data_IF_805411071439
#
_entry.id   IF_805411071439
#
_cell.length_a   1.000
_cell.length_b   1.000
_cell.length_c   1.000
_cell.angle_alpha   90.00
_cell.angle_beta   90.00
_cell.angle_gamma   90.00
#
_symmetry.space_group_name_H-M   'P 1'
#
loop_
_entity.id
_entity.type
_entity.pdbx_description
1 polymer ?
#
# COMPACT_ATOMS: atom_id res chain seq x y z
N UNK A 1 43.02 4.78 10.78
CA UNK A 1 41.65 4.02 11.19
C UNK A 1 42.23 2.67 11.70
N UNK A 2 41.92 2.09 12.55
CA UNK A 2 42.26 0.99 12.66
C UNK A 2 41.91 -0.14 11.97
N UNK A 3 43.11 -1.32 11.84
CA UNK A 3 42.25 -2.31 10.80
C UNK A 3 40.90 -3.12 11.70
N UNK A 4 39.84 -3.20 10.73
CA UNK A 4 38.50 -3.62 10.95
C UNK A 4 38.80 -5.44 11.42
N UNK A 5 38.44 -5.68 12.67
CA UNK A 5 38.63 -7.16 13.00
C UNK A 5 37.81 -7.90 11.52
N UNK A 6 38.34 -8.79 10.86
CA UNK A 6 38.02 -9.98 10.44
C UNK A 6 37.39 -11.34 10.55
N UNK A 7 36.71 -12.14 9.80
CA UNK A 7 36.57 -13.73 10.53
C UNK A 7 38.16 -14.46 10.62
N UNK A 8 39.18 -14.16 9.81
CA UNK A 8 39.85 -14.67 9.63
C UNK A 8 40.72 -14.11 11.18
N UNK A 9 40.88 -13.05 11.23
CA UNK A 9 41.22 -12.81 12.67
C UNK A 9 40.91 -14.03 13.76
N UNK A 10 39.19 -13.75 14.00
CA UNK A 10 38.60 -14.46 14.98
C UNK A 10 39.33 -15.89 15.09
N UNK A 11 39.20 -16.51 13.52
CA UNK A 11 39.52 -18.17 13.06
C UNK A 11 40.85 -18.56 13.59
N UNK A 12 41.91 -17.41 13.49
CA UNK A 12 43.26 -17.51 13.86
C UNK A 12 43.19 -17.86 15.63
N UNK A 13 42.61 -16.68 16.42
CA UNK A 13 42.79 -16.77 17.45
C UNK A 13 41.77 -17.71 18.45
N UNK A 14 40.99 -18.54 17.46
CA UNK A 14 40.00 -19.73 18.40
C UNK A 14 40.73 -21.09 17.84
N UNK A 15 42.05 -20.91 16.76
CA UNK A 15 42.68 -21.95 16.50
C UNK A 15 41.62 -23.02 15.21
N UNK A 16 40.73 -22.29 14.56
CA UNK A 16 39.33 -23.04 14.13
C UNK A 16 39.31 -22.52 12.48
N UNK A 17 38.72 -23.17 11.44
CA UNK A 17 38.91 -22.35 10.19
C UNK A 17 38.20 -21.37 10.17
N UNK A 18 37.98 -20.36 9.19
CA UNK A 18 36.87 -19.29 8.81
C UNK A 18 35.85 -19.71 8.52
N UNK A 19 35.21 -20.64 7.90
CA UNK A 19 34.26 -21.70 8.12
C UNK A 19 33.77 -21.83 9.15
N UNK A 20 34.46 -22.20 10.28
CA UNK A 20 34.16 -22.92 11.29
C UNK A 20 33.15 -21.35 12.05
N UNK A 21 33.97 -20.34 12.27
CA UNK A 21 33.59 -19.09 12.46
C UNK A 21 32.40 -18.94 11.90
N UNK A 22 32.22 -19.31 10.46
CA UNK A 22 31.01 -18.44 10.14
C UNK A 22 30.13 -19.52 10.42
N UNK A 23 30.28 -20.97 10.53
CA UNK A 23 29.21 -21.84 10.99
C UNK A 23 28.50 -21.48 12.09
N UNK A 24 29.43 -21.29 13.01
CA UNK A 24 28.90 -20.44 14.45
C UNK A 24 27.85 -19.46 14.57
N UNK A 25 27.58 -18.88 13.27
CA UNK A 25 26.54 -17.58 13.32
C UNK A 25 25.46 -18.01 12.56
N UNK A 26 25.67 -18.84 11.86
CA UNK A 26 24.94 -19.10 10.41
C UNK A 26 23.68 -20.29 10.64
N UNK A 27 25.19 -21.50 11.15
CA UNK A 27 24.58 -22.92 11.53
C UNK A 27 25.01 -23.60 12.52
N UNK A 28 24.49 -22.76 13.69
CA UNK A 28 24.73 -23.18 15.27
C UNK A 28 24.65 -24.72 15.40
N UNK A 29 23.45 -25.57 14.86
CA UNK A 29 23.42 -26.86 14.82
C UNK A 29 24.74 -27.79 14.13
N UNK A 30 25.44 -27.58 13.11
CA UNK A 30 27.15 -27.88 12.96
C UNK A 30 27.50 -28.16 13.40
N UNK A 31 28.11 -27.22 14.86
CA UNK A 31 29.12 -27.45 15.74
C UNK A 31 28.50 -27.51 17.49
N UNK A 32 29.30 -27.77 18.05
CA UNK A 32 29.28 -28.65 19.38
C UNK A 32 28.70 -26.76 19.96
N UNK A 33 27.97 -26.89 21.32
CA UNK A 33 27.55 -25.78 22.45
C UNK A 33 28.89 -25.18 22.90
N UNK A 34 29.60 -25.71 22.92
CA UNK A 34 31.12 -25.00 24.00
C UNK A 34 32.39 -25.01 22.78
N UNK A 35 32.31 -25.25 21.65
CA UNK A 35 33.24 -25.11 20.28
C UNK A 35 32.21 -23.42 19.99
N UNK A 36 30.87 -23.22 20.00
CA UNK A 36 30.25 -22.15 19.33
C UNK A 36 30.37 -20.59 20.57
N UNK A 37 30.12 -21.44 22.01
CA UNK A 37 30.34 -20.43 22.90
C UNK A 37 31.59 -19.80 23.02
N UNK A 38 32.61 -20.57 22.74
CA UNK A 38 34.27 -20.20 22.62
C UNK A 38 34.23 -19.14 20.95
N UNK A 39 33.98 -19.59 20.30
CA UNK A 39 34.26 -18.81 19.08
C UNK A 39 33.05 -17.26 19.33
N UNK A 40 31.97 -17.46 19.89
CA UNK A 40 31.00 -16.30 19.84
C UNK A 40 31.69 -15.07 21.31
N UNK A 41 32.34 -15.63 22.30
CA UNK A 41 32.75 -15.28 23.29
C UNK A 41 34.66 -14.66 22.60
N UNK A 42 35.12 -14.94 22.01
CA UNK A 42 36.51 -14.85 21.47
C UNK A 42 35.95 -13.42 20.21
N UNK A 43 35.29 -13.68 19.51
CA UNK A 43 34.55 -12.67 18.47
C UNK A 43 34.24 -11.22 18.95
N UNK A 44 33.68 -11.23 20.48
CA UNK A 44 33.14 -10.40 21.11
C UNK A 44 34.18 -9.64 22.02
N UNK A 45 34.87 -10.29 22.42
CA UNK A 45 36.56 -9.72 22.43
C UNK A 45 37.40 -8.80 21.75
N UNK A 46 37.39 -9.33 20.70
CA UNK A 46 38.13 -8.59 19.33
C UNK A 46 37.79 -7.51 18.92
N UNK A 47 35.85 -7.24 18.95
CA UNK A 47 35.24 -6.54 18.57
C UNK A 47 34.81 -7.12 17.16
N UNK A 48 35.06 -8.35 16.95
CA UNK A 48 34.29 -8.56 15.67
C UNK A 48 32.63 -8.86 15.68
N UNK A 49 31.79 -7.73 14.61
CA UNK A 49 30.54 -7.66 14.62
C UNK A 49 29.65 -8.97 14.06
N UNK A 50 30.34 -9.42 13.92
CA UNK A 50 29.75 -11.08 12.92
C UNK A 50 30.07 -11.10 11.10
N UNK A 51 29.78 -12.21 10.57
CA UNK A 51 29.80 -12.12 8.88
C UNK A 51 29.29 -10.91 8.45
N UNK A 52 30.08 -10.49 7.43
CA UNK A 52 29.94 -9.24 6.87
C UNK A 52 28.27 -9.69 5.70
N UNK A 53 27.29 -8.97 6.11
CA UNK A 53 26.19 -8.83 4.99
C UNK A 53 26.17 -8.96 3.77
N UNK A 54 26.90 -8.18 3.31
CA UNK A 54 27.47 -8.30 1.75
C UNK A 54 27.60 -9.39 1.30
N UNK A 55 28.73 -9.87 2.39
CA UNK A 55 29.59 -11.09 1.61
C UNK A 55 28.41 -12.39 1.94
N UNK A 56 27.74 -12.30 2.70
CA UNK A 56 26.25 -12.99 3.20
C UNK A 56 25.66 -13.35 1.68
N UNK A 57 25.43 -12.09 1.30
CA UNK A 57 24.57 -12.02 0.17
C UNK A 57 25.01 -12.59 -1.02
N UNK A 58 26.45 -12.16 -1.74
CA UNK A 58 26.83 -12.57 -2.66
C UNK A 58 26.95 -14.52 -2.42
N UNK A 59 27.12 -15.06 -1.30
CA UNK A 59 27.27 -16.08 -1.10
C UNK A 59 26.23 -16.44 -1.39
N UNK A 60 25.18 -16.65 -0.93
CA UNK A 60 23.71 -16.63 -0.44
C UNK A 60 22.78 -17.03 -1.96
N UNK A 61 23.15 -15.89 -2.46
CA UNK A 61 22.52 -15.25 -3.74
C UNK A 61 21.14 -14.36 -2.80
N UNK A 62 20.89 -14.20 -1.51
CA UNK A 62 19.83 -13.69 -1.44
C UNK A 62 20.11 -12.38 -0.58
N UNK A 63 19.45 -11.23 -0.84
CA UNK A 63 19.94 -9.89 -0.45
C UNK A 63 19.33 -10.05 1.28
N UNK A 64 18.35 -10.83 1.89
CA UNK A 64 16.98 -10.66 2.52
C UNK A 64 16.44 -9.53 3.28
N UNK A 65 15.75 -9.17 2.12
CA UNK A 65 15.05 -8.07 1.90
C UNK A 65 13.76 -8.10 1.13
N UNK A 66 12.90 -7.61 1.18
CA UNK A 66 11.60 -7.44 0.58
C UNK A 66 11.68 -5.66 -0.03
N UNK A 67 11.45 -5.31 -1.27
CA UNK A 67 11.26 -3.95 -1.43
C UNK A 67 9.67 -3.65 -1.42
N UNK A 68 9.12 -2.55 -0.98
CA UNK A 68 7.54 -2.15 -1.12
C UNK A 68 7.66 -0.94 -1.79
N UNK A 69 7.04 -0.84 -3.23
CA UNK A 69 6.97 0.20 -4.10
C UNK A 69 5.79 1.06 -4.05
N UNK A 70 6.10 2.38 -3.86
CA UNK A 70 4.87 2.95 -3.90
C UNK A 70 4.47 3.74 -4.69
N UNK A 71 3.28 4.35 -4.86
CA UNK A 71 3.43 5.45 -6.55
C UNK A 71 3.35 7.16 -6.08
N UNK A 72 4.03 7.14 -4.81
CA UNK A 72 3.69 8.69 -4.28
C UNK A 72 5.11 8.47 -3.05
N UNK A 73 5.36 9.96 -2.80
CA UNK A 73 6.35 10.34 -1.99
C UNK A 73 6.27 9.15 -0.48
N UNK A 74 7.74 8.74 -0.19
CA UNK A 74 7.70 8.04 1.00
C UNK A 74 6.73 8.17 2.14
N UNK A 75 6.82 9.81 2.33
CA UNK A 75 5.73 10.03 3.54
C UNK A 75 4.51 9.23 3.51
N UNK A 76 3.83 9.16 2.42
CA UNK A 76 2.84 8.36 2.09
C UNK A 76 2.43 7.19 3.06
N UNK A 77 3.30 6.32 2.31
CA UNK A 77 3.67 4.47 3.27
C UNK A 77 3.47 5.15 5.23
N UNK A 78 3.77 6.25 5.52
CA UNK A 78 3.47 6.74 7.08
C UNK A 78 1.95 7.45 7.25
N UNK A 79 1.25 7.85 6.60
CA UNK A 79 0.27 9.28 6.84
C UNK A 79 -0.82 8.56 6.27
N UNK A 80 -0.85 7.48 4.88
CA UNK A 80 -2.13 6.94 4.69
C UNK A 80 -2.79 5.86 5.47
N UNK A 81 -3.99 5.20 6.33
CA UNK A 81 -3.63 4.26 7.21
C UNK A 81 -4.41 3.33 6.28
N UNK A 82 -4.64 2.75 4.99
CA UNK A 82 -4.98 1.77 4.16
C UNK A 82 -3.43 1.60 3.62
N UNK A 83 -2.00 2.34 3.55
CA UNK A 83 -0.84 2.06 3.56
C UNK A 83 -0.23 1.50 4.53
N UNK A 84 -0.28 2.14 6.19
CA UNK A 84 -0.20 1.81 7.34
C UNK A 84 -0.54 0.25 7.91
N UNK A 85 -1.99 -0.17 7.27
CA UNK A 85 -2.59 -1.30 7.36
C UNK A 85 -2.19 -2.80 6.80
N UNK A 86 -1.44 -2.04 5.46
CA UNK A 86 -1.05 -2.94 4.56
C UNK A 86 0.12 -3.43 5.22
N UNK A 87 1.31 -2.42 5.06
CA UNK A 87 2.30 -2.38 6.09
C UNK A 87 2.76 -3.53 6.76
N UNK A 88 1.88 -3.23 7.85
CA UNK A 88 1.69 -3.59 9.37
C UNK A 88 1.36 -4.85 9.11
N UNK A 89 0.80 -5.79 7.78
CA UNK A 89 0.22 -7.05 7.91
C UNK A 89 1.34 -7.68 6.97
N UNK A 90 2.13 -7.09 5.78
CA UNK A 90 3.34 -7.18 5.01
C UNK A 90 4.62 -7.74 6.46
N UNK A 91 4.68 -6.35 7.16
CA UNK A 91 5.38 -6.74 8.22
C UNK A 91 5.89 -8.03 9.30
N UNK A 92 4.36 -8.29 9.56
CA UNK A 92 4.03 -9.52 10.34
C UNK A 92 4.86 -11.02 9.52
N UNK A 93 4.58 -10.70 8.35
CA UNK A 93 4.93 -11.76 7.44
C UNK A 93 6.78 -11.65 7.11
N UNK A 94 7.06 -10.79 7.47
CA UNK A 94 8.43 -10.11 7.13
C UNK A 94 9.30 -11.03 8.18
N UNK A 95 8.51 -10.63 9.09
CA UNK A 95 9.23 -10.89 10.52
C UNK A 95 9.21 -12.46 10.70
N UNK A 96 8.51 -13.43 10.46
CA UNK A 96 7.95 -14.58 10.62
C UNK A 96 9.33 -14.89 9.58
N UNK A 97 9.47 -15.03 8.69
CA UNK A 97 10.63 -14.99 7.65
C UNK A 97 11.92 -14.13 7.94
N UNK A 98 12.30 -13.70 8.89
CA UNK A 98 13.51 -13.03 9.23
C UNK A 98 13.82 -12.03 7.96
N UNK A 99 13.14 -11.47 7.10
CA UNK A 99 13.20 -10.19 5.90
C UNK A 99 12.62 -9.06 6.74
N UNK A 100 13.89 -8.35 5.78
CA UNK A 100 13.48 -7.19 6.08
C UNK A 100 12.71 -6.36 4.95
N UNK A 101 11.68 -4.89 4.98
CA UNK A 101 11.05 -4.41 4.63
C UNK A 101 12.37 -3.06 3.72
N UNK A 102 12.05 -2.80 2.63
CA UNK A 102 13.07 -1.84 1.80
C UNK A 102 12.15 -1.18 1.17
N UNK A 103 11.57 0.43 1.65
CA UNK A 103 10.31 1.17 1.23
C UNK A 103 11.21 2.04 0.17
N UNK A 104 10.95 1.68 -1.22
CA UNK A 104 11.06 2.84 -2.28
C UNK A 104 9.64 3.39 -2.93
N UNK A 105 9.51 4.81 -3.15
CA UNK A 105 8.72 5.98 -3.96
C UNK A 105 9.55 5.66 -5.09
N UNK A 106 8.58 5.23 -5.99
CA UNK A 106 8.28 5.50 -7.84
C UNK A 106 7.12 6.65 -7.70
N UNK A 107 7.11 7.85 -7.60
CA UNK A 107 6.66 9.14 -7.71
C UNK A 107 7.20 9.44 -9.35
N UNK A 108 5.55 9.97 -9.87
CA UNK A 108 5.33 10.46 -11.32
C UNK A 108 6.30 12.01 -11.54
N UNK A 109 6.64 12.20 -10.12
CA UNK A 109 7.34 13.52 -10.12
C UNK A 109 8.68 13.33 -10.77
N UNK A 110 9.62 12.23 -10.24
CA UNK A 110 10.80 11.89 -9.90
C UNK A 110 11.00 10.15 -10.68
N UNK A 111 10.29 10.06 -11.92
CA UNK A 111 10.57 8.74 -12.94
C UNK A 111 12.28 8.28 -12.62
N UNK A 112 12.85 9.15 -13.11
CA UNK A 112 14.52 8.80 -12.82
C UNK A 112 15.13 7.90 -11.63
N UNK A 113 14.53 8.95 -11.07
CA UNK A 113 14.98 8.74 -9.20
C UNK A 113 14.43 7.26 -8.45
N UNK A 114 13.05 6.92 -9.65
CA UNK A 114 12.71 5.74 -8.83
C UNK A 114 12.95 4.44 -9.52
N UNK A 115 13.09 4.68 -10.85
CA UNK A 115 14.02 3.83 -11.22
C UNK A 115 15.33 3.03 -11.26
N UNK A 116 16.02 4.20 -10.95
CA UNK A 116 17.67 3.90 -10.45
C UNK A 116 17.73 3.11 -8.65
N UNK A 117 16.66 3.56 -7.60
CA UNK A 117 16.79 3.32 -6.77
C UNK A 117 16.35 1.65 -6.77
N UNK A 118 15.22 1.48 -7.54
CA UNK A 118 14.98 0.02 -8.20
C UNK A 118 16.56 -0.72 -8.84
N UNK A 119 16.86 -0.07 -9.37
CA UNK A 119 18.11 -0.62 -9.94
C UNK A 119 19.31 -0.60 -9.00
N UNK A 120 19.24 -0.42 -8.24
CA UNK A 120 20.37 -0.17 -7.01
C UNK A 120 20.07 -0.82 -5.23
N UNK A 121 18.97 -1.84 -5.65
CA UNK A 121 17.82 -2.10 -4.81
C UNK A 121 18.72 -3.59 -4.20
N UNK A 122 19.22 -3.77 -3.20
CA UNK A 122 19.36 -5.28 -2.66
C UNK A 122 17.98 -6.07 -2.74
N UNK A 123 17.26 -6.94 -3.12
CA UNK A 123 15.72 -6.97 -2.62
C UNK A 123 16.10 -8.96 -3.71
N UNK A 124 15.47 -9.88 -2.63
CA UNK A 124 14.80 -11.17 -3.04
C UNK A 124 13.50 -10.88 -3.58
N UNK A 125 12.89 -9.91 -4.29
CA UNK A 125 11.20 -9.71 -3.72
C UNK A 125 10.43 -8.62 -4.07
N UNK A 126 9.35 -8.03 -4.44
CA UNK A 126 9.24 -6.87 -4.32
C UNK A 126 7.54 -6.99 -4.28
N UNK A 127 6.91 -6.33 -3.70
CA UNK A 127 5.63 -5.87 -3.24
C UNK A 127 5.63 -4.71 -4.25
N UNK A 128 4.50 -4.15 -4.89
CA UNK A 128 3.92 -2.83 -5.85
C UNK A 128 2.61 -2.68 -4.92
N UNK A 129 2.77 -1.71 -4.61
CA UNK A 129 1.48 -1.20 -4.07
C UNK A 129 1.25 0.37 -4.65
N UNK A 130 -0.31 -0.13 -5.14
CA UNK A 130 -0.90 1.13 -6.05
C UNK A 130 0.25 2.14 -7.10
N UNK A 131 1.24 1.10 -7.68
CA UNK A 131 1.91 1.95 -8.92
C UNK A 131 1.44 2.21 -10.40
N UNK A 132 1.43 3.00 -11.41
CA UNK A 132 1.06 3.02 -12.65
C UNK A 132 1.42 1.83 -13.26
N UNK A 133 0.54 1.44 -13.77
CA UNK A 133 1.67 0.52 -15.31
C UNK A 133 2.18 1.39 -16.11
N UNK A 134 3.24 0.97 -16.14
CA UNK A 134 4.21 1.34 -17.37
C UNK A 134 5.48 2.02 -16.88
N UNK A 135 5.64 2.47 -15.27
CA UNK A 135 6.44 3.05 -14.60
C UNK A 135 7.92 2.39 -15.37
N UNK A 136 8.92 3.13 -15.43
CA UNK A 136 10.29 2.22 -15.69
C UNK A 136 10.97 1.38 -14.69
N UNK A 137 10.63 1.97 -13.19
CA UNK A 137 11.25 0.97 -12.02
C UNK A 137 10.39 -0.26 -12.13
N UNK A 138 9.21 -0.38 -12.55
CA UNK A 138 8.72 -1.85 -12.73
C UNK A 138 9.17 -2.76 -13.97
N UNK A 139 9.04 -2.27 -15.26
CA UNK A 139 10.49 -3.02 -15.83
C UNK A 139 12.16 -3.39 -15.77
N UNK A 140 12.35 -2.10 -14.90
CA UNK A 140 13.53 -2.53 -14.01
C UNK A 140 13.66 -3.59 -12.99
N UNK A 141 12.29 -4.36 -12.22
CA UNK A 141 12.45 -5.27 -11.69
C UNK A 141 12.33 -6.51 -12.60
N UNK A 142 11.28 -6.33 -13.88
CA UNK A 142 11.41 -7.65 -14.61
C UNK A 142 12.94 -7.85 -15.39
N UNK A 143 13.44 -6.96 -15.44
CA UNK A 143 14.98 -7.24 -16.42
C UNK A 143 15.87 -7.50 -15.23
N UNK A 144 15.40 -7.50 -14.23
CA UNK A 144 16.62 -7.84 -13.10
C UNK A 144 15.88 -9.28 -12.66
N UNK A 145 14.80 -9.76 -13.18
CA UNK A 145 14.47 -11.61 -12.69
C UNK A 145 13.75 -11.09 -11.51
N UNK A 146 14.29 -10.26 -10.84
CA UNK A 146 12.83 -10.03 -9.20
C UNK A 146 11.44 -10.74 -9.33
N UNK A 147 10.91 -11.42 -8.56
CA UNK A 147 9.96 -11.69 -8.17
C UNK A 147 8.97 -10.55 -7.60
N UNK A 148 7.91 -10.39 -8.71
CA UNK A 148 6.65 -9.21 -7.61
C UNK A 148 5.44 -9.73 -7.53
N UNK A 149 4.90 -8.97 -6.51
CA UNK A 149 3.37 -9.33 -6.58
C UNK A 149 2.83 -7.98 -6.34
N UNK A 150 1.63 -7.73 -7.00
CA UNK A 150 1.24 -6.46 -7.14
C UNK A 150 -0.06 -6.44 -6.19
N UNK A 151 -0.73 -4.98 -5.72
CA UNK A 151 -1.82 -5.14 -4.66
C UNK A 151 -3.27 -4.68 -5.72
N UNK A 152 -2.97 -4.68 -7.26
CA UNK A 152 -3.93 -4.51 -8.22
C UNK A 152 -4.06 -5.49 -8.91
N UNK A 153 -5.52 -5.91 -10.00
CA UNK A 153 -5.56 -7.45 -10.56
C UNK A 153 -4.80 -6.92 -11.85
N UNK A 154 -4.20 -7.89 -12.26
CA UNK A 154 -3.31 -8.20 -13.56
C UNK A 154 -3.87 -9.42 -14.46
N UNK A 155 -4.40 -9.09 -16.08
CA UNK A 155 -4.85 -9.67 -16.82
C UNK A 155 -3.99 -11.01 -16.84
N UNK A 156 -2.63 -10.97 -17.04
CA UNK A 156 -1.28 -11.79 -17.44
C UNK A 156 -1.51 -12.80 -16.32
N UNK A 157 -1.88 -14.19 -16.43
CA UNK A 157 -1.99 -15.36 -16.11
C UNK A 157 -0.84 -15.95 -15.28
N UNK A 158 0.17 -15.08 -16.22
CA UNK A 158 1.68 -15.68 -15.05
C UNK A 158 2.06 -14.61 -13.92
N UNK A 159 1.17 -13.33 -13.87
CA UNK A 159 1.39 -12.16 -13.07
C UNK A 159 1.01 -12.61 -11.81
N UNK A 160 1.58 -12.36 -10.70
CA UNK A 160 1.15 -12.95 -9.33
C UNK A 160 0.69 -10.81 -8.50
N UNK A 161 -0.64 -11.63 -7.86
CA UNK A 161 -1.45 -10.23 -7.06
C UNK A 161 -2.16 -10.88 -6.16
N UNK A 162 -2.70 -10.06 -5.42
CA UNK A 162 -3.33 -9.91 -4.68
C UNK A 162 -3.84 -8.96 -4.45
N UNK A 163 -5.53 -8.86 -4.50
CA UNK A 163 -6.33 -7.52 -5.05
C UNK A 163 -7.68 -7.56 -4.32
N UNK A 164 -8.86 -6.84 -4.23
CA UNK A 164 -10.19 -6.75 -3.96
C UNK A 164 -10.55 -6.53 -5.96
N UNK A 165 -12.08 -7.17 -5.93
CA UNK A 165 -13.04 -6.84 -6.87
C UNK A 165 -13.21 -5.40 -6.59
N UNK A 166 -12.66 -4.11 -7.02
CA UNK A 166 -12.93 -2.44 -7.15
C UNK A 166 -13.82 -2.42 -7.88
N UNK A 167 -14.12 -2.75 -8.73
CA UNK A 167 -15.70 -2.86 -9.67
C UNK A 167 -16.51 -3.07 -8.76
N UNK A 168 -16.97 -4.12 -8.42
CA UNK A 168 -18.06 -5.24 -7.71
C UNK A 168 -18.19 -4.54 -6.37
N UNK A 169 -16.66 -4.45 -5.85
CA UNK A 169 -16.52 -3.19 -4.43
C UNK A 169 -17.48 -2.04 -4.51
N UNK A 170 -16.90 -1.25 -5.39
CA UNK A 170 -18.00 0.11 -5.36
C UNK A 170 -19.46 0.00 -6.09
N UNK A 171 -19.65 -1.22 -6.86
CA UNK A 171 -21.25 -1.35 -7.28
C UNK A 171 -21.57 -1.86 -5.90
N UNK A 172 -21.26 -2.24 -4.98
CA UNK A 172 -21.90 -2.32 -3.90
C UNK A 172 -22.41 -1.40 -2.98
N UNK A 173 -21.69 -0.39 -3.46
CA UNK A 173 -21.82 1.32 -2.28
C UNK A 173 -23.11 1.93 -3.49
N UNK A 174 -22.65 1.86 -5.16
CA UNK A 174 -23.41 2.32 -6.25
C UNK A 174 -25.13 1.43 -5.72
N UNK A 175 -25.13 0.34 -5.72
CA UNK A 175 -26.50 -0.33 -5.49
C UNK A 175 -27.25 0.32 -3.82
N UNK A 176 -26.34 0.26 -3.15
CA UNK A 176 -26.53 1.23 -1.93
C UNK A 176 -27.45 2.60 -2.07
N UNK A 177 -26.88 3.16 -2.84
CA UNK A 177 -27.47 4.69 -2.80
C UNK A 177 -28.23 5.06 -4.08
N UNK A 178 -28.18 4.09 -4.92
CA UNK A 178 -29.26 4.19 -5.92
C UNK A 178 -30.65 3.28 -4.87
N UNK A 179 -30.54 2.45 -4.40
CA UNK A 179 -31.82 2.29 -2.85
C UNK A 179 -31.74 3.33 -2.33
N UNK A 180 -31.22 4.38 -1.51
CA UNK A 180 -31.81 5.68 -1.36
C UNK A 180 -32.11 6.24 -1.91
N UNK A 181 -32.15 6.47 -3.54
CA UNK A 181 -32.53 7.48 -4.24
C UNK A 181 -31.86 8.47 -4.65
N UNK A 182 -30.20 8.21 -4.53
CA UNK A 182 -29.41 9.40 -4.96
C UNK A 182 -29.20 9.07 -6.27
N UNK A 183 -29.49 10.10 -7.38
CA UNK A 183 -29.23 10.21 -9.13
C UNK A 183 -28.04 11.78 -9.13
N UNK A 184 -27.68 12.24 -8.39
CA UNK A 184 -27.07 13.58 -8.62
C UNK A 184 -25.64 13.40 -7.74
N UNK A 185 -24.27 12.78 -7.98
CA UNK A 185 -23.35 12.96 -7.29
C UNK A 185 -22.21 13.52 -7.41
N UNK A 186 -21.22 13.69 -6.59
CA UNK A 186 -19.83 13.67 -6.42
C UNK A 186 -19.12 12.72 -6.40
N UNK A 187 -18.18 11.90 -7.41
CA UNK A 187 -17.12 11.52 -6.96
C UNK A 187 -15.82 12.22 -6.62
N UNK A 188 -14.73 12.24 -5.07
CA UNK A 188 -13.82 12.78 -4.95
C UNK A 188 -12.85 11.45 -5.51
N UNK A 189 -11.87 12.33 -6.31
CA UNK A 189 -10.94 11.49 -7.04
C UNK A 189 -9.54 11.88 -6.45
N UNK A 190 -8.51 11.06 -6.41
CA UNK A 190 -7.12 11.64 -6.27
C UNK A 190 -6.40 11.86 -7.63
N UNK A 191 -5.56 13.06 -7.48
CA UNK A 191 -5.24 13.43 -9.18
C UNK A 191 -3.55 13.90 -8.59
N UNK A 192 -2.64 13.33 -8.71
CA UNK A 192 -1.17 13.46 -8.09
C UNK A 192 -0.70 14.67 -9.29
N UNK A 193 -1.55 14.68 -10.55
CA UNK A 193 -0.77 15.75 -11.42
C UNK A 193 -0.75 17.20 -11.04
N UNK A 194 -2.13 17.16 -10.10
CA UNK A 194 -2.77 18.57 -9.96
C UNK A 194 -2.27 18.83 -8.59
N UNK A 195 -0.56 19.68 -8.16
CA UNK A 195 -0.43 20.09 -7.29
C UNK A 195 -0.25 21.06 -7.13
N UNK A 196 -1.41 21.27 -5.75
CA UNK A 196 -0.61 22.53 -4.48
C UNK A 196 -2.53 22.96 -5.17
N UNK A 197 -3.17 23.39 -4.54
CA UNK A 197 -4.30 24.30 -4.05
C UNK A 197 -5.37 24.34 -5.01
N UNK A 198 -6.28 24.33 -5.96
CA UNK A 198 -7.34 24.50 -6.36
C UNK A 198 -8.23 23.07 -6.74
N UNK A 199 -9.35 22.58 -5.94
CA UNK A 199 -10.15 21.68 -6.71
C UNK A 199 -10.75 22.15 -8.02
N UNK A 200 -10.37 20.94 -8.81
CA UNK A 200 -10.68 20.80 -10.25
C UNK A 200 -11.83 19.72 -10.21
N UNK A 201 -13.29 19.52 -11.46
CA UNK A 201 -14.04 18.59 -12.28
C UNK A 201 -12.84 18.59 -12.42
N UNK A 202 -13.21 17.10 -13.32
CA UNK A 202 -12.36 16.19 -14.20
C UNK A 202 -13.23 15.64 -14.95
N UNK A 203 -12.73 15.22 -16.39
CA UNK A 203 -13.35 14.19 -16.76
C UNK A 203 -12.84 12.64 -16.65
N UNK A 204 -13.37 11.91 -17.10
CA UNK A 204 -13.08 10.40 -16.63
C UNK A 204 -11.28 9.93 -17.17
N UNK A 205 -10.93 10.52 -18.31
CA UNK A 205 -10.07 9.99 -19.28
C UNK A 205 -8.72 11.06 -18.19
N UNK A 206 -9.01 12.03 -17.48
CA UNK A 206 -8.40 12.78 -16.42
C UNK A 206 -7.97 12.30 -14.97
N UNK A 207 -8.85 10.96 -15.10
CA UNK A 207 -8.48 9.92 -13.59
C UNK A 207 -7.18 9.28 -13.65
N UNK A 208 -6.36 9.35 -13.53
CA UNK A 208 -4.61 8.54 -13.76
C UNK A 208 -4.68 7.25 -12.62
N UNK A 209 -5.62 6.97 -12.43
CA UNK A 209 -5.74 5.99 -11.38
C UNK A 209 -6.41 4.64 -11.86
N UNK A 210 -6.33 3.45 -11.63
CA UNK A 210 -6.72 2.56 -12.35
C UNK A 210 -7.60 2.02 -11.33
N UNK A 211 -7.34 2.29 -10.00
CA UNK A 211 -8.52 1.36 -9.01
C UNK A 211 -9.29 2.85 -8.86
N UNK A 212 -9.21 3.80 -9.26
CA UNK A 212 -10.29 4.89 -9.44
C UNK A 212 -11.05 4.50 -10.29
N UNK A 213 -10.60 4.28 -11.57
CA UNK A 213 -11.68 3.92 -12.48
C UNK A 213 -12.47 2.76 -12.47
N UNK A 214 -11.96 2.11 -12.19
CA UNK A 214 -12.60 0.75 -11.74
C UNK A 214 -13.95 0.84 -10.68
N UNK A 215 -13.04 1.46 -9.75
CA UNK A 215 -14.94 1.99 -8.73
C UNK A 215 -15.63 2.73 -9.73
N UNK A 216 -15.16 4.19 -10.12
CA UNK A 216 -16.20 5.37 -10.60
C UNK A 216 -17.50 3.76 -11.90
N UNK A 217 -16.09 3.00 -12.87
CA UNK A 217 -17.44 2.18 -13.11
C UNK A 217 -18.33 1.34 -12.30
N UNK A 218 -17.98 0.66 -11.31
CA UNK A 218 -18.75 0.12 -10.66
C UNK A 218 -20.46 0.81 -10.07
N UNK A 219 -20.18 2.34 -10.11
CA UNK A 219 -20.99 3.03 -9.51
C UNK A 219 -21.49 3.66 -10.70
N UNK A 220 -21.31 3.59 -12.12
CA UNK A 220 -21.79 4.29 -12.72
C UNK A 220 -23.09 2.51 -13.41
N UNK A 221 -22.60 1.05 -13.27
CA UNK A 221 -22.95 0.11 -14.08
C UNK A 221 -24.52 0.44 -12.60
N UNK A 222 -24.51 0.80 -11.12
CA UNK A 222 -25.83 0.15 -10.51
C UNK A 222 -26.31 2.11 -10.44
N UNK A 223 -26.41 3.06 -11.08
CA UNK A 223 -26.67 3.82 -10.95
C UNK A 223 -26.93 4.50 -12.97
N UNK A 224 -27.52 3.64 -13.31
CA UNK A 224 -27.39 4.34 -14.70
C UNK A 224 -28.50 5.20 -14.66
N UNK A 225 -27.68 6.28 -15.24
CA UNK A 225 -28.58 7.88 -15.51
C UNK A 225 -28.38 8.63 -14.76
N UNK A 226 -27.48 8.75 -13.38
CA UNK A 226 -27.08 9.17 -12.31
C UNK A 226 -26.34 10.00 -13.18
N UNK A 227 -26.42 11.56 -12.68
CA UNK A 227 -25.52 12.53 -13.00
C UNK A 227 -24.00 12.26 -11.83
N UNK A 228 -22.72 11.81 -12.55
CA UNK A 228 -21.72 11.65 -11.76
C UNK A 228 -20.79 12.54 -12.35
N UNK A 229 -20.48 13.52 -11.04
CA UNK A 229 -19.14 14.66 -11.18
C UNK A 229 -18.09 14.36 -10.47
N UNK A 230 -17.03 13.78 -11.36
CA UNK A 230 -15.99 13.98 -10.37
C UNK A 230 -14.74 15.03 -10.49
N UNK A 231 -14.32 15.18 -9.12
CA UNK A 231 -13.89 16.27 -8.27
C UNK A 231 -12.54 15.97 -7.66
N UNK A 232 -11.58 16.65 -8.15
CA UNK A 232 -10.25 16.48 -7.53
C UNK A 232 -9.71 17.55 -6.64
N UNK A 233 -9.49 17.41 -4.90
CA UNK A 233 -8.86 18.25 -4.28
C UNK A 233 -7.48 17.97 -4.33
N UNK A 234 -6.72 16.91 -5.08
CA UNK A 234 -5.18 16.82 -4.94
C UNK A 234 -4.80 15.43 -4.66
N UNK A 235 -4.10 15.23 -4.24
CA UNK A 235 -3.80 13.27 -3.97
C UNK A 235 -4.49 13.16 -3.07
N UNK A 236 -4.20 11.55 -2.76
CA UNK A 236 -4.93 11.25 -1.53
C UNK A 236 -4.99 11.15 -0.33
N UNK A 237 -5.62 12.58 0.73
CA UNK A 237 -5.62 13.15 1.74
C UNK A 237 -6.89 13.56 2.14
N UNK A 238 -7.00 13.55 3.78
CA UNK A 238 -8.26 14.42 4.07
C UNK A 238 -8.13 15.72 3.25
N UNK A 239 -7.23 16.42 3.64
CA UNK A 239 -6.88 18.01 2.98
C UNK A 239 -7.85 18.25 1.63
N UNK A 240 -7.35 16.79 0.82
CA UNK A 240 -7.95 17.15 -0.41
C UNK A 240 -9.43 16.79 -0.66
N UNK A 241 -9.90 15.90 0.29
CA UNK A 241 -11.37 15.09 0.23
C UNK A 241 -12.05 16.79 1.05
N UNK A 242 -11.62 17.21 1.99
CA UNK A 242 -11.82 18.52 2.07
C UNK A 242 -12.18 20.12 1.65
N UNK A 243 -10.83 20.08 1.02
CA UNK A 243 -10.97 20.85 -0.36
C UNK A 243 -11.94 20.95 -1.81
N UNK A 244 -11.93 19.43 -2.07
CA UNK A 244 -12.86 18.90 -3.29
C UNK A 244 -14.55 19.15 -2.85
N UNK A 245 -14.77 18.97 -1.67
CA UNK A 245 -16.23 19.07 -0.87
C UNK A 245 -16.56 20.20 -0.80
N UNK A 246 -15.70 21.31 -0.32
CA UNK A 246 -15.50 22.86 -0.33
C UNK A 246 -15.91 23.60 -1.92
N UNK A 247 -15.67 22.88 -2.88
CA UNK A 247 -15.87 23.41 -4.24
C UNK A 247 -17.33 23.46 -4.47
N UNK A 248 -17.59 21.98 -3.76
CA UNK A 248 -18.88 20.87 -4.19
C UNK A 248 -20.03 21.98 -4.17
N UNK A 249 -19.62 22.01 -2.19
CA UNK A 249 -20.79 22.85 -1.06
C UNK A 249 -21.29 24.06 -1.47
N UNK A 250 -20.46 24.75 -1.71
CA UNK A 250 -20.59 26.38 -1.97
C UNK A 250 -20.81 26.73 -3.25
N UNK A 251 -21.36 25.44 -4.27
CA UNK A 251 -22.02 25.61 -5.58
C UNK A 251 -23.61 25.71 -5.72
N UNK A 252 -24.14 26.52 -6.45
CA UNK A 252 -25.76 26.29 -6.29
C UNK A 252 -26.18 25.04 -6.90
N UNK A 253 -25.31 24.32 -7.47
CA UNK A 253 -25.60 22.62 -7.73
C UNK A 253 -24.90 21.67 -6.75
N UNK A 254 -25.54 21.32 -5.67
CA UNK A 254 -25.22 20.70 -5.06
C UNK A 254 -25.72 19.37 -5.13
N UNK A 255 -24.53 18.39 -5.04
CA UNK A 255 -25.22 16.82 -5.16
C UNK A 255 -25.93 16.51 -4.14
N UNK A 256 -26.66 15.10 -4.31
CA UNK A 256 -27.77 14.61 -2.91
C UNK A 256 -26.56 13.22 -2.18
N UNK A 257 -25.80 12.98 -3.00
CA UNK A 257 -24.22 12.02 -2.42
C UNK A 257 -23.00 12.80 -2.90
N UNK A 258 -22.15 12.73 -1.60
CA UNK A 258 -20.35 12.88 -1.65
C UNK A 258 -19.55 11.46 -1.59
N UNK A 259 -19.29 11.12 -2.45
CA UNK A 259 -18.02 9.47 -2.34
C UNK A 259 -17.02 9.92 -2.63
N UNK A 260 -15.93 9.87 -1.09
CA UNK A 260 -14.73 9.44 -1.41
C UNK A 260 -14.41 7.74 -1.96
N UNK A 261 -13.71 8.10 -3.06
CA UNK A 261 -12.74 6.88 -3.18
C UNK A 261 -12.13 6.59 -1.97
N UNK A 262 -11.42 7.07 -1.11
CA UNK A 262 -11.27 6.62 0.27
C UNK A 262 -11.95 6.93 1.15
N UNK A 263 -11.60 6.63 2.50
CA UNK A 263 -12.29 6.98 3.52
C UNK A 263 -11.92 8.10 4.16
N UNK A 264 -9.85 8.66 4.08
CA UNK A 264 -9.07 9.85 4.24
C UNK A 264 -10.06 11.05 3.63
N UNK A 265 -10.69 11.01 2.40
CA UNK A 265 -11.28 11.68 1.64
C UNK A 265 -12.35 12.13 1.69
N UNK A 266 -13.30 11.08 2.32
CA UNK A 266 -14.91 10.91 2.73
C UNK A 266 -14.75 11.52 4.09
N UNK A 267 -13.37 11.66 4.86
CA UNK A 267 -13.33 12.33 6.23
C UNK A 267 -13.44 13.55 5.99
N UNK A 268 -12.48 13.73 4.85
CA UNK A 268 -12.52 15.50 4.72
C UNK A 268 -14.05 15.74 4.33
N UNK A 269 -14.52 15.54 3.33
CA UNK A 269 -15.99 15.97 2.96
C UNK A 269 -16.55 16.07 4.32
N UNK A 270 -17.11 15.30 5.50
CA UNK A 270 -17.59 15.21 6.44
C UNK A 270 -17.34 16.69 7.43
N UNK A 271 -15.90 17.25 7.36
CA UNK A 271 -15.71 18.01 7.83
C UNK A 271 -15.87 19.10 7.24
N UNK A 272 -15.50 18.96 5.87
CA UNK A 272 -16.39 20.25 4.78
C UNK A 272 -17.96 20.56 5.56
N UNK A 273 -18.49 19.40 5.23
CA UNK A 273 -20.46 19.28 5.99
C UNK A 273 -20.42 20.55 7.08
N UNK A 274 -19.48 19.58 8.45
CA UNK A 274 -19.57 19.96 9.54
C UNK A 274 -19.32 21.49 9.48
N UNK A 275 -18.42 22.23 9.08
CA UNK A 275 -18.13 23.66 8.97
C UNK A 275 -19.16 24.35 8.71
N UNK A 276 -20.15 24.25 7.32
CA UNK A 276 -21.58 24.37 7.15
C UNK A 276 -22.77 23.81 8.09
N UNK A 277 -22.57 23.24 9.11
CA UNK A 277 -23.34 23.06 10.14
C UNK A 277 -24.52 21.84 9.61
N UNK A 278 -23.59 20.71 8.27
CA UNK A 278 -24.84 20.03 7.75
C UNK A 278 -24.38 19.02 8.58
N UNK A 279 -25.46 18.17 8.59
CA UNK A 279 -25.14 16.75 9.10
C UNK A 279 -25.12 15.18 8.02
N UNK A 280 -23.71 14.73 7.88
CA UNK A 280 -23.73 13.38 7.31
C UNK A 280 -24.97 12.87 7.38
N UNK A 281 -25.93 12.14 6.10
CA UNK A 281 -26.43 11.47 5.82
C UNK A 281 -28.04 11.84 6.70
N UNK A 282 -28.24 13.11 6.72
CA UNK A 282 -29.77 13.69 6.84
C UNK A 282 -29.84 15.02 5.75
N UNK A 283 -28.58 15.60 5.67
CA UNK A 283 -28.48 16.78 4.47
C UNK A 283 -28.19 16.42 3.47
N UNK A 284 -27.10 15.72 3.66
CA UNK A 284 -26.74 15.43 2.09
C UNK A 284 -25.70 13.66 2.91
N UNK A 285 -25.37 12.80 1.94
CA UNK A 285 -24.97 11.69 2.22
C UNK A 285 -24.11 11.38 1.93
N UNK A 286 -22.98 10.83 2.73
CA UNK A 286 -21.53 10.65 2.47
C UNK A 286 -20.92 9.64 2.52
N UNK A 287 -20.27 9.06 1.96
CA UNK A 287 -19.44 7.48 1.49
C UNK A 287 -18.25 7.20 1.47
N UNK A 288 -17.63 6.06 2.02
CA UNK A 288 -15.98 5.96 1.62
C UNK A 288 -15.76 4.63 1.68
N UNK A 289 -14.58 4.08 1.33
CA UNK A 289 -13.75 3.03 1.19
C UNK A 289 -13.01 3.11 1.83
N UNK A 290 -12.56 1.92 2.12
CA UNK A 290 -11.63 0.90 2.93
C UNK A 290 -11.47 0.30 4.03
N UNK A 291 -12.77 1.74 5.17
CA UNK A 291 -12.96 0.54 6.16
C UNK A 291 -11.61 1.20 7.43
N UNK A 292 -11.22 2.53 7.10
CA UNK A 292 -9.82 2.50 8.41
C UNK A 292 -10.70 2.97 9.62
N UNK A 293 -10.01 2.85 10.46
CA UNK A 293 -10.61 2.54 11.75
C UNK A 293 -11.36 4.63 12.52
N UNK A 294 -11.00 5.17 11.26
CA UNK A 294 -10.97 6.46 11.62
C UNK A 294 -12.72 6.83 11.28
N UNK A 295 -12.84 5.93 10.33
CA UNK A 295 -14.38 5.68 9.57
C UNK A 295 -15.26 5.47 10.15
N UNK A 296 -14.95 4.19 11.22
CA UNK A 296 -16.16 3.45 12.05
C UNK A 296 -16.51 5.24 13.33
N UNK A 297 -15.67 5.25 14.01
CA UNK A 297 -15.57 6.57 14.99
C UNK A 297 -16.58 7.76 14.30
N UNK A 298 -16.43 8.32 12.78
CA UNK A 298 -17.28 8.55 12.26
C UNK A 298 -18.21 8.42 11.80
N UNK A 299 -18.95 7.20 11.92
CA UNK A 299 -20.32 6.97 11.47
C UNK A 299 -19.98 7.00 10.04
N UNK A 300 -18.94 6.29 9.27
CA UNK A 300 -18.95 6.47 7.76
C UNK A 300 -19.44 5.45 7.57
N UNK A 301 -20.14 5.33 6.40
CA UNK A 301 -20.59 4.38 5.31
C UNK A 301 -19.37 3.94 4.46
N UNK A 302 -19.24 2.91 4.34
CA UNK A 302 -17.67 2.74 3.46
C UNK A 302 -17.89 1.22 2.74
N UNK A 303 -16.88 0.66 2.36
CA UNK A 303 -16.56 -0.83 1.99
C UNK A 303 -15.34 -0.67 2.52
N UNK A 304 -15.57 -2.18 3.85
CA UNK A 304 -14.02 -2.68 4.33
C UNK A 304 -13.13 -3.62 3.17
N UNK A 305 -12.68 -3.12 2.94
CA UNK A 305 -11.13 -4.37 2.74
C UNK A 305 -10.64 -4.97 3.63
N UNK A 306 -9.98 -5.88 3.69
CA UNK A 306 -8.98 -6.66 4.52
C UNK A 306 -7.83 -6.26 4.24
N UNK A 307 -7.61 -4.98 4.51
CA UNK A 307 -6.37 -3.84 4.16
C UNK A 307 -4.87 -5.00 5.19
N UNK A 308 -5.04 -5.52 6.48
CA UNK A 308 -4.12 -6.11 6.85
C UNK A 308 -3.59 -7.78 6.11
N UNK A 309 -4.87 -8.03 6.09
CA UNK A 309 -4.85 -9.42 5.10
C UNK A 309 -4.11 -9.42 3.99
N UNK A 310 -4.44 -8.13 3.66
CA UNK A 310 -3.65 -8.16 2.20
C UNK A 310 -2.16 -8.19 1.87
N UNK A 311 -1.96 -7.53 2.86
CA UNK A 311 -0.55 -7.47 3.26
C UNK A 311 0.40 -8.37 4.29
N UNK A 312 -0.68 -9.80 4.88
CA UNK A 312 0.24 -10.88 5.12
C UNK A 312 0.16 -11.50 3.95
N UNK A 313 -0.80 -11.64 3.22
CA UNK A 313 -1.04 -12.10 1.70
C UNK A 313 -0.26 -12.31 0.79
N UNK A 314 0.62 -10.85 0.33
CA UNK A 314 1.76 -10.30 -0.70
C UNK A 314 2.74 -10.87 0.00
N UNK A 315 3.05 -10.91 1.12
CA UNK A 315 3.99 -11.64 2.32
C UNK A 315 4.33 -13.00 2.08
N UNK A 316 2.89 -13.48 2.22
CA UNK A 316 3.20 -15.28 1.85
C UNK A 316 3.90 -15.47 0.46
N UNK A 317 2.88 -14.66 -0.52
CA UNK A 317 3.57 -14.61 -1.92
C UNK A 317 4.62 -14.93 -2.13
N UNK A 318 5.17 -13.88 -1.54
CA UNK A 318 6.66 -13.59 -1.88
C UNK A 318 7.67 -14.58 -0.83
N UNK A 319 7.39 -14.89 0.85
CA UNK A 319 8.07 -15.33 1.44
C UNK A 319 8.39 -16.44 1.63
N UNK A 320 7.10 -17.54 1.57
CA UNK A 320 6.44 -18.88 2.07
C UNK A 320 6.79 -19.72 0.46
N UNK A 321 7.74 -20.67 0.65
CA UNK A 321 7.38 -21.44 -0.43
C UNK A 321 6.44 -22.59 -0.47
N UNK A 322 5.59 -22.54 0.85
CA UNK A 322 4.23 -23.86 0.78
C UNK A 322 3.18 -22.89 0.36
N UNK A 323 3.02 -21.76 0.41
CA UNK A 323 2.00 -20.50 -0.42
C UNK A 323 2.25 -20.97 -2.34
N UNK A 324 0.70 -21.53 -2.51
CA UNK A 324 1.21 -21.68 -3.95
C UNK A 324 0.01 -20.69 -4.79
N UNK A 325 -0.57 -20.47 -3.90
CA UNK A 325 -1.46 -19.07 -4.79
C UNK A 325 -1.13 -17.89 -4.96
N UNK A 326 -1.05 -17.67 -6.12
CA UNK A 326 -0.43 -16.53 -6.81
C UNK A 326 -1.28 -15.01 -7.35
N UNK A 327 -2.50 -15.86 -7.50
CA UNK A 327 -3.74 -14.84 -7.92
C UNK A 327 -4.82 -14.85 -6.88
N UNK A 328 -4.89 -13.70 -5.76
CA UNK A 328 -5.55 -13.93 -4.66
C UNK A 328 -6.64 -13.25 -4.49
N UNK A 329 -7.86 -13.19 -4.85
CA UNK A 329 -8.85 -11.96 -4.49
C UNK A 329 -9.85 -12.34 -3.07
N UNK A 330 -9.41 -10.84 -2.95
CA UNK A 330 -10.16 -11.04 -1.64
C UNK A 330 -11.39 -10.35 -1.08
N UNK A 331 -12.30 -10.89 -0.18
CA UNK A 331 -13.56 -10.42 -0.15
C UNK A 331 -13.75 -8.73 -0.04
N UNK A 332 -14.68 -8.42 -0.16
CA UNK A 332 -15.26 -6.67 0.65
C UNK A 332 -17.16 -6.92 0.92
N UNK A 333 -17.02 -5.99 1.91
CA UNK A 333 -17.96 -6.01 2.52
C UNK A 333 -18.68 -4.19 2.58
N UNK A 334 -19.90 -4.22 2.45
CA UNK A 334 -20.41 -3.03 2.78
C UNK A 334 -20.64 -2.49 4.16
N UNK A 335 -19.98 -1.83 4.60
CA UNK A 335 -20.49 -0.96 5.87
C UNK A 335 -21.29 0.16 6.06
N UNK A 336 -22.71 -0.18 6.46
CA UNK A 336 -23.79 1.01 6.14
C UNK A 336 -23.59 1.43 7.96
N UNK A 337 -23.09 2.98 7.81
CA UNK A 337 -23.01 3.77 8.79
C UNK A 337 -24.00 4.79 8.91
N UNK A 338 -24.02 5.74 9.61
CA UNK A 338 -25.26 7.00 9.65
C UNK A 338 -24.69 8.13 9.16
N UNK A 339 -23.53 8.02 8.08
CA UNK A 339 -23.23 9.33 7.33
C UNK A 339 -24.20 8.72 5.61
N UNK A 340 -24.70 7.94 5.26
CA UNK A 340 -25.50 7.51 4.59
C UNK A 340 -27.18 7.86 4.76
N UNK A 341 -27.73 8.19 4.27
CA UNK A 341 -29.57 8.42 4.26
C UNK A 341 -30.18 9.06 3.05
N UNK A 342 -31.35 8.50 3.19
CA UNK A 342 -32.30 8.52 1.51
C UNK A 342 -31.94 10.37 1.02
N UNK A 343 -32.22 10.00 -0.36
CA UNK A 343 -31.64 11.25 -1.27
C UNK A 343 -32.77 12.80 -0.68
N UNK A 344 -32.44 13.74 -0.47
CA UNK A 344 -33.21 14.51 0.10
C UNK A 344 -33.85 15.47 -1.27
N UNK A 345 -35.36 15.61 -0.96
CA UNK A 345 -35.98 15.91 -1.94
C UNK A 345 -36.19 17.07 -2.30
#
# INVERSE_FOLDING_TARGET
>A
MAPSVTIKTVAQAVGVSPSTVSNAYNKPGQLSGALRDRILAKAQELGYAGPDASARALRSGKAGAVGVLFTDKLAYAFSDPYAVGFLAGLAEVAEEFVTSLLLMPLSSSDIEGGANAVRQASIDGAAIFCVATGHPGLDMLGKRGIPTVSTARDADPKSSWVAIDEQEAAAKLGHHLARLGHSDLVVLVDNTEAPGSRPVELTFDEVGCNDCEWRIRGLQRELPGARIRLVSGGANAFSSGLRGAELVLDSQDRPTAIIGLSDVQALGAMEAMKTRRLVPGRDLTVVGFDDIPAAETAGLTTIRQPIKDKGRTVGRVLLDPEFTEHQVLLPTELIVRSSSGPAPH
#
